data_IF_219288695088
#
_entry.id   IF_219288695088
#
_cell.length_a   1.000
_cell.length_b   1.000
_cell.length_c   1.000
_cell.angle_alpha   90.00
_cell.angle_beta   90.00
_cell.angle_gamma   90.00
#
_symmetry.space_group_name_H-M   'P 1'
#
loop_
_entity.id
_entity.type
_entity.pdbx_description
1 polymer ?
#
# COMPACT_ATOMS: atom_id res chain seq x y z
N UNK A 1 16.41 -29.13 -19.43
CA UNK A 1 17.30 -28.56 -18.76
C UNK A 1 16.34 -27.54 -17.70
N UNK A 2 16.56 -27.64 -16.54
CA UNK A 2 16.35 -26.53 -15.59
C UNK A 2 16.85 -25.35 -16.11
N UNK A 3 16.61 -24.23 -16.61
CA UNK A 3 17.35 -23.04 -17.00
C UNK A 3 17.89 -22.25 -15.50
N UNK A 4 18.88 -22.31 -14.80
CA UNK A 4 19.07 -21.44 -14.11
C UNK A 4 18.81 -20.42 -14.01
N UNK A 5 18.10 -19.57 -13.17
CA UNK A 5 17.94 -18.49 -12.56
C UNK A 5 18.28 -17.70 -11.65
N UNK A 6 18.75 -16.60 -11.83
CA UNK A 6 19.15 -15.64 -11.03
C UNK A 6 18.88 -15.33 -9.74
N UNK A 7 16.95 -15.03 -9.81
CA UNK A 7 16.26 -14.58 -8.70
C UNK A 7 14.50 -15.11 -9.15
N UNK A 8 13.59 -15.65 -7.81
CA UNK A 8 12.34 -16.15 -8.27
C UNK A 8 11.99 -14.75 -7.14
N UNK A 9 11.07 -14.20 -7.59
CA UNK A 9 10.12 -13.28 -7.13
C UNK A 9 8.76 -14.16 -7.06
N UNK A 10 8.64 -14.67 -5.86
CA UNK A 10 6.66 -15.13 -5.47
C UNK A 10 6.06 -14.19 -5.20
N UNK A 11 5.12 -13.90 -5.98
CA UNK A 11 3.79 -12.85 -5.11
C UNK A 11 3.66 -11.92 -6.78
N UNK A 12 2.76 -11.82 -7.70
CA UNK A 12 2.68 -10.93 -9.07
C UNK A 12 1.70 -9.82 -8.82
N UNK A 13 1.71 -9.41 -7.37
CA UNK A 13 1.28 -8.26 -6.86
C UNK A 13 1.87 -7.06 -7.72
N UNK A 14 1.38 -5.70 -6.97
CA UNK A 14 2.55 -4.53 -7.62
C UNK A 14 4.05 -4.41 -7.03
N UNK A 15 4.41 -4.99 -5.46
CA UNK A 15 5.26 -5.28 -4.90
C UNK A 15 6.32 -6.17 -5.77
N UNK A 16 6.03 -7.33 -5.67
CA UNK A 16 6.61 -8.43 -6.57
C UNK A 16 6.64 -7.58 -7.85
N UNK A 17 6.35 -7.46 -8.84
CA UNK A 17 6.19 -7.37 -10.41
C UNK A 17 7.36 -6.19 -10.12
N UNK A 18 7.13 -4.98 -9.43
CA UNK A 18 8.00 -3.89 -9.40
C UNK A 18 9.41 -4.11 -9.04
N UNK A 19 9.44 -5.72 -7.77
CA UNK A 19 10.78 -5.94 -7.54
C UNK A 19 11.48 -6.63 -8.96
N UNK A 20 10.67 -7.61 -9.58
CA UNK A 20 11.26 -7.90 -10.62
C UNK A 20 11.84 -7.12 -11.61
N UNK A 21 10.67 -6.20 -12.26
CA UNK A 21 11.57 -5.15 -13.25
C UNK A 21 12.15 -4.31 -13.07
N UNK A 22 12.51 -4.20 -11.36
CA UNK A 22 13.54 -2.98 -10.90
C UNK A 22 15.12 -3.87 -10.75
N UNK A 23 15.09 -5.53 -10.16
CA UNK A 23 16.21 -5.85 -10.21
C UNK A 23 16.90 -5.99 -12.10
N UNK A 24 16.06 -6.06 -13.11
CA UNK A 24 16.33 -5.85 -14.58
C UNK A 24 16.48 -4.51 -14.77
N UNK A 25 16.12 -3.57 -14.72
CA UNK A 25 16.27 -1.60 -14.52
C UNK A 25 17.42 -1.36 -14.27
N UNK A 26 17.77 -2.13 -13.01
CA UNK A 26 19.22 -1.93 -12.39
C UNK A 26 20.32 -3.10 -12.60
N UNK A 27 20.08 -4.07 -13.95
CA UNK A 27 20.84 -4.31 -14.20
C UNK A 27 21.99 -5.54 -13.28
N UNK A 28 20.86 -5.78 -11.65
CA UNK A 28 21.33 -6.86 -11.51
C UNK A 28 21.11 -8.02 -11.56
N UNK A 29 20.00 -9.05 -12.58
CA UNK A 29 19.69 -9.85 -12.85
C UNK A 29 19.68 -9.89 -14.55
N UNK A 30 20.16 -10.55 -15.36
CA UNK A 30 19.94 -10.19 -17.08
C UNK A 30 18.41 -10.87 -17.04
N UNK A 31 18.03 -10.44 -18.23
CA UNK A 31 16.41 -10.88 -18.99
C UNK A 31 16.45 -12.08 -19.25
N UNK A 32 15.47 -12.53 -18.74
CA UNK A 32 14.82 -14.16 -19.10
C UNK A 32 15.73 -14.90 -17.79
N UNK A 33 16.40 -14.38 -16.56
CA UNK A 33 16.47 -15.13 -15.46
C UNK A 33 15.82 -14.42 -14.12
N UNK A 34 15.24 -13.81 -13.88
CA UNK A 34 14.42 -13.32 -13.20
C UNK A 34 13.23 -13.92 -13.61
N UNK A 35 12.40 -15.01 -12.64
CA UNK A 35 11.07 -15.38 -12.69
C UNK A 35 9.58 -14.75 -11.48
N UNK A 36 9.10 -14.19 -12.36
CA UNK A 36 7.72 -13.83 -11.06
C UNK A 36 6.39 -15.20 -11.46
N UNK A 37 6.74 -15.51 -9.83
CA UNK A 37 5.52 -16.62 -9.76
C UNK A 37 4.37 -17.05 -8.68
N UNK A 38 3.37 -16.50 -9.35
CA UNK A 38 2.20 -16.50 -8.55
C UNK A 38 0.96 -17.37 -8.87
N UNK A 39 0.32 -17.90 -8.29
CA UNK A 39 -0.80 -19.06 -8.14
C UNK A 39 -1.53 -18.27 -9.74
N UNK A 40 -1.92 -16.83 -9.32
CA UNK A 40 -2.56 -16.26 -10.63
C UNK A 40 -1.70 -14.80 -11.10
N UNK A 41 -1.52 -14.75 -12.28
CA UNK A 41 -1.00 -13.53 -12.35
C UNK A 41 -1.89 -12.65 -12.96
N UNK A 42 -2.93 -12.88 -13.76
CA UNK A 42 -4.19 -11.71 -14.21
C UNK A 42 -5.50 -12.49 -13.03
N UNK A 43 -5.91 -11.33 -12.34
CA UNK A 43 -7.18 -11.64 -11.64
C UNK A 43 -7.70 -10.27 -11.30
N UNK A 44 -8.69 -10.12 -12.22
CA UNK A 44 -9.87 -9.14 -11.26
C UNK A 44 -9.53 -9.30 -10.00
N UNK A 45 -9.76 -7.99 -9.58
CA UNK A 45 -9.69 -8.20 -7.97
C UNK A 45 -10.94 -8.71 -7.84
N UNK A 46 -10.37 -9.37 -5.97
CA UNK A 46 -10.76 -10.40 -5.69
C UNK A 46 -12.24 -9.94 -5.03
N UNK A 47 -13.37 -10.28 -5.83
CA UNK A 47 -14.61 -9.81 -5.02
C UNK A 47 -14.89 -10.77 -4.52
N UNK A 48 -14.45 -10.02 -3.39
CA UNK A 48 -14.53 -10.79 -2.01
C UNK A 48 -16.29 -9.94 -1.53
N UNK A 49 -17.56 -10.96 -1.24
CA UNK A 49 -18.92 -10.56 -0.91
C UNK A 49 -19.20 -9.01 -0.95
N UNK A 50 -19.63 -8.82 -2.28
CA UNK A 50 -20.21 -7.46 -2.47
C UNK A 50 -21.30 -7.69 -2.80
N UNK A 51 -22.19 -6.26 -1.95
CA UNK A 51 -23.50 -6.10 -1.64
C UNK A 51 -24.14 -5.50 -3.39
N UNK A 52 -25.22 -6.23 -3.49
CA UNK A 52 -25.49 -5.76 -5.17
C UNK A 52 -26.20 -4.43 -5.09
N UNK A 53 -25.87 -3.66 -5.85
CA UNK A 53 -26.25 -2.45 -6.28
C UNK A 53 -27.32 -2.37 -7.03
N UNK A 54 -28.24 -1.44 -6.87
CA UNK A 54 -29.40 -1.15 -8.13
C UNK A 54 -28.85 -0.78 -9.18
N UNK A 55 -29.60 -1.59 -10.36
CA UNK A 55 -29.67 -1.26 -11.73
C UNK A 55 -29.42 0.25 -11.83
N UNK A 56 -30.16 1.33 -11.40
CA UNK A 56 -30.24 2.57 -11.90
C UNK A 56 -29.30 3.06 -11.27
N UNK A 57 -28.38 2.65 -10.27
CA UNK A 57 -26.83 3.46 -10.09
C UNK A 57 -25.69 2.78 -10.91
N UNK A 58 -26.14 1.71 -11.48
CA UNK A 58 -25.02 1.43 -12.49
C UNK A 58 -25.06 2.51 -14.09
N UNK A 59 -26.12 2.89 -14.28
CA UNK A 59 -26.70 3.94 -15.35
C UNK A 59 -26.10 5.37 -15.24
N UNK A 60 -25.44 5.73 -14.11
CA UNK A 60 -24.61 7.03 -13.94
C UNK A 60 -23.32 6.40 -13.40
N UNK A 61 -22.65 5.50 -13.13
CA UNK A 61 -21.32 5.27 -13.53
C UNK A 61 -20.41 6.29 -14.23
N UNK A 62 -19.60 6.52 -13.72
CA UNK A 62 -18.68 7.64 -13.99
C UNK A 62 -17.58 6.80 -14.30
N UNK A 63 -16.33 7.02 -14.74
CA UNK A 63 -14.97 5.90 -14.61
C UNK A 63 -15.01 5.24 -14.18
N UNK A 64 -15.09 3.50 -14.69
CA UNK A 64 -14.99 2.48 -14.78
C UNK A 64 -13.52 1.86 -13.33
N UNK A 65 -13.58 2.86 -12.00
CA UNK A 65 -12.18 2.78 -11.12
C UNK A 65 -12.80 1.61 -10.16
N UNK A 66 -11.79 1.07 -10.48
CA UNK A 66 -11.77 -0.45 -9.01
C UNK A 66 -11.95 0.27 -7.89
N UNK A 67 -12.65 -0.74 -7.26
CA UNK A 67 -13.29 -0.63 -5.45
C UNK A 67 -11.53 -0.29 -4.60
N UNK A 68 -10.87 -1.24 -5.28
CA UNK A 68 -9.53 -0.49 -4.33
C UNK A 68 -9.05 0.23 -4.65
N UNK A 69 -8.80 1.66 -4.31
CA UNK A 69 -7.28 2.72 -5.13
C UNK A 69 -6.65 2.44 -3.81
N UNK A 70 -4.87 3.38 -4.53
CA UNK A 70 -4.06 3.55 -3.61
C UNK A 70 -3.84 4.38 -3.58
N UNK A 71 -2.93 5.30 -2.66
CA UNK A 71 -2.69 6.75 -2.28
C UNK A 71 -1.11 6.57 -2.59
N UNK A 72 -0.52 6.77 -3.65
CA UNK A 72 0.67 6.64 -3.93
C UNK A 72 1.25 7.45 -3.49
N UNK A 73 2.63 7.87 -2.98
CA UNK A 73 3.67 8.69 -2.72
C UNK A 73 4.22 9.30 -3.64
N UNK A 74 5.41 10.31 -3.53
CA UNK A 74 5.94 10.79 -4.48
C UNK A 74 7.48 10.03 -4.79
N UNK A 75 7.51 9.20 -3.53
CA UNK A 75 8.80 8.31 -3.98
C UNK A 75 8.30 6.93 -4.39
N UNK A 76 7.16 6.42 -4.07
CA UNK A 76 6.68 5.48 -5.01
C UNK A 76 6.34 5.50 -6.67
N UNK A 77 5.76 6.67 -7.03
CA UNK A 77 5.71 7.50 -8.56
C UNK A 77 7.08 7.30 -9.43
N UNK A 78 8.06 7.65 -8.75
CA UNK A 78 9.17 7.47 -9.12
C UNK A 78 9.87 6.90 -9.44
N UNK A 79 9.83 5.63 -8.44
CA UNK A 79 10.14 3.99 -8.87
C UNK A 79 9.38 3.32 -9.29
N UNK A 80 8.20 3.67 -9.52
CA UNK A 80 7.20 2.89 -10.97
C UNK A 80 7.72 3.95 -12.18
N UNK A 81 8.06 5.10 -12.47
CA UNK A 81 8.24 5.42 -13.43
C UNK A 81 9.69 5.09 -14.15
N UNK A 82 10.58 4.81 -12.75
CA UNK A 82 12.18 3.89 -13.05
C UNK A 82 11.81 2.75 -14.25
N UNK A 83 10.42 1.66 -13.30
CA UNK A 83 10.23 0.35 -13.86
C UNK A 83 9.59 0.26 -15.28
N UNK A 84 9.10 1.56 -15.41
CA UNK A 84 7.85 1.80 -17.24
C UNK A 84 6.56 1.39 -16.88
N UNK A 85 6.28 1.47 -15.18
CA UNK A 85 4.63 0.85 -15.06
C UNK A 85 3.90 2.66 -15.42
N UNK A 86 4.71 3.95 -14.60
CA UNK A 86 3.88 5.02 -14.60
C UNK A 86 3.07 5.77 -15.15
N UNK A 87 4.33 5.75 -16.44
CA UNK A 87 3.51 6.13 -17.55
C UNK A 87 2.70 5.40 -18.64
N UNK A 88 2.19 4.26 -18.28
CA UNK A 88 1.38 3.23 -19.30
C UNK A 88 0.48 3.41 -18.23
N UNK A 89 -0.16 3.74 -17.00
CA UNK A 89 -0.99 4.45 -16.21
C UNK A 89 -2.12 4.48 -17.13
N UNK A 90 -3.79 4.71 -17.08
CA UNK A 90 -4.31 5.63 -17.89
C UNK A 90 -4.52 6.45 -17.44
N UNK A 91 -4.56 7.83 -17.88
CA UNK A 91 -4.48 9.26 -17.23
C UNK A 91 -5.90 9.43 -16.33
N UNK A 92 -6.84 8.67 -16.63
CA UNK A 92 -7.81 8.55 -15.99
C UNK A 92 -8.16 8.07 -15.04
N UNK A 93 -7.27 7.15 -14.63
CA UNK A 93 -7.52 6.38 -13.82
C UNK A 93 -6.22 6.75 -12.29
N UNK A 94 -5.64 7.78 -12.13
CA UNK A 94 -4.62 8.60 -11.47
C UNK A 94 -4.90 10.22 -11.73
N UNK A 95 -5.05 10.25 -10.39
CA UNK A 95 -5.20 11.34 -10.15
C UNK A 95 -4.20 12.14 -8.59
N UNK A 96 -3.86 13.75 -9.33
CA UNK A 96 -2.77 14.15 -7.83
C UNK A 96 -3.99 14.33 -6.78
N UNK A 97 -3.24 14.66 -5.87
CA UNK A 97 -4.31 15.53 -4.87
C UNK A 97 -2.83 16.41 -4.20
N UNK A 98 -3.49 17.46 -3.95
CA UNK A 98 -2.66 18.63 -3.47
C UNK A 98 -3.05 18.93 -1.83
N UNK A 99 -3.84 18.61 -1.12
CA UNK A 99 -4.38 18.58 0.20
C UNK A 99 -4.72 17.39 0.96
N UNK A 100 -4.21 17.37 2.11
CA UNK A 100 -4.55 16.47 3.09
C UNK A 100 -5.11 17.00 4.56
N UNK A 101 -6.58 16.87 4.80
CA UNK A 101 -6.87 17.59 5.49
C UNK A 101 -7.91 16.39 7.14
N UNK A 102 -6.57 16.40 7.95
CA UNK A 102 -7.18 15.64 9.20
C UNK A 102 -7.74 16.02 10.22
N UNK A 103 -8.80 15.36 11.38
CA UNK A 103 -9.58 15.81 12.08
C UNK A 103 -9.98 15.13 13.19
N UNK A 104 -10.52 14.78 13.98
CA UNK A 104 -11.49 13.90 14.86
C UNK A 104 -12.55 14.35 15.38
N UNK A 105 -13.56 13.60 15.86
CA UNK A 105 -14.70 13.56 15.99
C UNK A 105 -15.18 15.36 16.22
N UNK A 106 -14.29 15.19 17.50
CA UNK A 106 -14.62 16.55 18.40
C UNK A 106 -14.23 17.93 17.84
N UNK A 107 -13.71 17.93 16.50
CA UNK A 107 -12.91 18.86 15.65
C UNK A 107 -14.01 19.24 14.62
N UNK A 108 -13.63 20.10 13.83
CA UNK A 108 -13.82 20.24 12.27
C UNK A 108 -13.20 20.23 11.17
N UNK A 109 -13.59 19.82 10.26
CA UNK A 109 -12.82 20.12 9.05
C UNK A 109 -12.42 21.57 8.87
N UNK A 110 -11.17 21.55 8.73
CA UNK A 110 -10.34 22.96 8.38
C UNK A 110 -10.37 24.21 9.64
N UNK A 111 -10.79 23.46 10.79
CA UNK A 111 -11.54 24.59 11.99
C UNK A 111 -10.24 24.25 12.64
N UNK A 112 -10.80 24.44 13.97
CA UNK A 112 -10.17 23.76 15.42
C UNK A 112 -10.04 22.54 15.91
N UNK A 113 -9.36 22.02 16.05
CA UNK A 113 -8.91 20.54 16.12
C UNK A 113 -8.21 19.76 14.43
N UNK A 114 -8.06 20.45 13.48
CA UNK A 114 -7.73 20.18 12.53
C UNK A 114 -6.09 19.82 11.98
N UNK A 115 -5.91 18.85 11.13
CA UNK A 115 -4.38 19.20 10.79
C UNK A 115 -4.55 19.27 9.17
N UNK A 116 -3.77 20.42 8.48
CA UNK A 116 -4.40 20.28 6.82
C UNK A 116 -2.90 20.34 6.22
N UNK A 117 -2.28 19.56 5.33
CA UNK A 117 -1.18 19.34 4.83
C UNK A 117 -1.73 19.81 3.43
N UNK A 118 -0.65 20.93 2.95
CA UNK A 118 -0.74 21.55 1.58
C UNK A 118 0.78 21.60 1.02
N UNK A 119 0.49 20.51 -0.41
CA UNK A 119 1.44 20.67 -0.94
C UNK A 119 2.41 22.23 -1.81
N UNK A 120 1.69 22.94 -1.51
CA UNK A 120 2.38 24.53 -1.96
C UNK A 120 2.99 24.97 -0.52
N UNK A 121 2.88 24.95 0.66
CA UNK A 121 3.83 24.81 1.93
C UNK A 121 4.98 24.21 2.02
N UNK A 122 5.29 23.14 0.80
CA UNK A 122 6.12 22.06 1.08
C UNK A 122 6.92 22.52 -0.28
N UNK A 123 6.81 22.99 -1.27
CA UNK A 123 7.31 23.15 -2.56
C UNK A 123 6.99 22.17 -3.49
N UNK A 124 6.01 21.66 -3.27
CA UNK A 124 5.72 20.62 -3.88
C UNK A 124 4.18 20.73 -4.78
N UNK A 125 4.53 20.14 -6.30
CA UNK A 125 3.10 19.83 -7.05
C UNK A 125 1.80 19.37 -6.11
N UNK A 126 1.90 18.61 -5.78
CA UNK A 126 1.27 17.64 -4.96
C UNK A 126 1.66 17.00 -3.96
N UNK A 127 0.61 16.56 -2.99
CA UNK A 127 0.72 15.27 -1.78
C UNK A 127 1.31 13.94 -2.22
N UNK A 128 0.98 13.19 -3.86
CA UNK A 128 0.73 12.78 -3.91
C UNK A 128 -0.48 12.03 -4.64
N UNK A 129 -0.51 10.68 -5.39
CA UNK A 129 -1.81 10.00 -6.33
C UNK A 129 -2.71 8.91 -5.84
N UNK A 130 -4.03 9.18 -5.68
CA UNK A 130 -4.69 8.17 -5.94
C UNK A 130 -4.89 7.74 -7.21
N UNK A 131 -4.39 6.37 -6.96
CA UNK A 131 -4.81 5.20 -8.24
C UNK A 131 -5.32 3.89 -8.39
N UNK A 132 -5.61 3.91 -9.47
CA UNK A 132 -7.04 2.94 -9.70
C UNK A 132 -5.94 1.04 -9.37
N UNK A 133 -6.67 0.14 -8.30
CA UNK A 133 -5.64 -0.90 -8.07
C UNK A 133 -5.72 -1.71 -8.72
N UNK A 134 -6.55 -2.25 -9.79
CA UNK A 134 -6.42 -3.20 -11.32
C UNK A 134 -5.57 -2.49 -12.32
N UNK A 135 -5.55 -1.14 -12.51
CA UNK A 135 -4.88 -0.58 -13.42
C UNK A 135 -3.12 -0.47 -13.30
N UNK A 136 -3.13 -0.32 -12.12
CA UNK A 136 -1.80 0.04 -11.23
C UNK A 136 -1.28 -1.75 -11.33
N UNK A 137 -2.31 -2.72 -10.86
CA UNK A 137 -1.73 -4.38 -11.01
C UNK A 137 -1.07 -4.90 -12.56
N UNK A 138 -2.24 -4.25 -13.24
CA UNK A 138 -1.93 -5.03 -14.78
C UNK A 138 -0.93 -3.95 -15.22
N UNK A 139 -0.58 -2.88 -15.24
CA UNK A 139 0.64 -2.76 -15.42
C UNK A 139 1.77 -2.97 -14.95
N UNK A 140 2.07 -2.97 -13.55
CA UNK A 140 3.30 -3.67 -13.15
C UNK A 140 3.38 -5.32 -13.80
N UNK A 141 2.53 -5.91 -13.81
CA UNK A 141 2.49 -6.93 -14.43
C UNK A 141 3.38 -6.95 -16.07
N UNK A 142 2.83 -5.84 -16.65
CA UNK A 142 3.28 -5.83 -18.39
C UNK A 142 4.53 -5.40 -17.92
N UNK A 143 4.79 -4.47 -17.34
CA UNK A 143 6.39 -3.76 -16.83
C UNK A 143 6.96 -5.01 -16.83
N UNK A 144 6.84 -5.55 -15.81
CA UNK A 144 7.88 -6.98 -15.38
C UNK A 144 7.96 -7.93 -16.74
N UNK A 145 7.18 -8.34 -17.51
CA UNK A 145 7.67 -9.12 -18.34
C UNK A 145 8.13 -7.92 -19.71
N UNK A 146 7.82 -6.86 -19.75
CA UNK A 146 8.80 -6.21 -20.73
C UNK A 146 9.98 -6.06 -20.54
N UNK A 147 10.18 -5.66 -18.98
CA UNK A 147 11.56 -5.70 -18.99
C UNK A 147 12.21 -7.21 -18.84
N UNK A 148 11.77 -8.28 -19.68
CA UNK A 148 12.51 -9.41 -19.78
C UNK A 148 11.83 -10.62 -18.05
N UNK A 149 11.24 -10.33 -17.37
CA UNK A 149 11.06 -11.47 -16.17
C UNK A 149 10.28 -12.68 -17.04
N UNK A 150 10.51 -13.59 -16.58
CA UNK A 150 9.66 -14.44 -16.67
C UNK A 150 8.10 -15.15 -15.80
N UNK A 151 7.26 -14.78 -16.29
CA UNK A 151 5.80 -14.67 -15.62
C UNK A 151 5.77 -15.89 -15.52
N UNK A 152 5.29 -16.77 -14.44
CA UNK A 152 4.91 -18.68 -14.25
C UNK A 152 3.31 -18.74 -13.29
N UNK A 153 2.50 -18.71 -14.09
CA UNK A 153 1.14 -18.82 -13.29
C UNK A 153 1.55 -20.20 -12.61
N UNK A 154 1.63 -20.62 -11.24
CA UNK A 154 1.70 -21.86 -10.65
C UNK A 154 1.89 -21.34 -8.88
N UNK A 155 0.88 -22.31 -8.50
CA UNK A 155 1.43 -22.13 -6.83
C UNK A 155 2.88 -22.47 -6.34
N UNK A 156 3.11 -22.03 -5.23
CA UNK A 156 4.44 -22.78 -4.43
C UNK A 156 4.45 -23.96 -3.55
N UNK A 157 4.77 -24.67 -3.77
CA UNK A 157 4.52 -26.10 -2.53
C UNK A 157 5.47 -26.75 -1.27
N UNK A 158 7.09 -26.06 -1.94
CA UNK A 158 8.13 -26.03 -0.94
C UNK A 158 9.43 -24.90 -1.72
N UNK A 159 10.33 -24.77 -0.75
CA UNK A 159 11.56 -23.61 -1.04
C UNK A 159 12.11 -24.45 -0.32
N UNK A 160 13.47 -24.86 -0.51
CA UNK A 160 14.55 -25.79 -0.64
C UNK A 160 15.78 -25.07 -0.14
N UNK A 161 15.92 -24.21 0.49
CA UNK A 161 17.34 -23.36 0.71
C UNK A 161 19.01 -24.30 1.14
N UNK A 162 19.63 -24.03 0.29
CA UNK A 162 20.98 -24.66 0.59
C UNK A 162 22.00 -24.03 0.04
N UNK A 163 23.60 -24.94 0.38
CA UNK A 163 24.50 -23.56 0.39
C UNK A 163 24.74 -23.06 -1.08
N UNK A 164 24.64 -23.91 -2.31
CA UNK A 164 24.58 -23.67 -3.77
C UNK A 164 23.61 -22.93 -4.41
N UNK A 165 22.31 -23.00 -3.10
CA UNK A 165 20.85 -22.29 -4.29
C UNK A 165 19.80 -22.21 -3.83
N UNK A 166 18.82 -21.98 -4.31
CA UNK A 166 17.12 -22.23 -3.75
C UNK A 166 16.80 -22.92 -5.01
N UNK A 167 15.88 -24.06 -4.28
CA UNK A 167 14.80 -25.11 -5.00
C UNK A 167 13.58 -24.44 -5.00
N UNK A 168 12.66 -24.38 -5.85
CA UNK A 168 11.41 -24.23 -5.54
C UNK A 168 10.68 -25.18 -6.28
N UNK A 169 9.52 -25.77 -5.51
CA UNK A 169 8.81 -26.44 -6.90
C UNK A 169 7.24 -26.13 -6.35
N UNK A 170 6.53 -26.20 -7.28
CA UNK A 170 5.70 -25.68 -7.88
C UNK A 170 4.34 -26.68 -8.29
N UNK A 171 3.36 -26.68 -7.88
CA UNK A 171 2.09 -26.84 -7.29
C UNK A 171 1.58 -28.32 -8.97
N UNK A 172 2.33 -28.18 -10.06
CA UNK A 172 2.16 -28.36 -11.48
C UNK A 172 3.31 -29.30 -11.75
N UNK A 173 4.10 -29.66 -10.55
CA UNK A 173 5.10 -30.73 -10.71
C UNK A 173 6.59 -29.98 -11.23
N UNK A 174 6.41 -28.60 -11.43
CA UNK A 174 7.78 -28.22 -12.01
C UNK A 174 8.80 -27.96 -10.96
N UNK A 175 10.66 -27.73 -11.22
CA UNK A 175 10.92 -27.25 -9.90
C UNK A 175 11.83 -26.20 -10.74
N UNK A 176 12.18 -25.29 -9.99
CA UNK A 176 12.63 -23.99 -10.63
C UNK A 176 13.98 -23.78 -9.71
N UNK A 177 15.21 -23.82 -9.90
CA UNK A 177 16.62 -23.42 -9.39
C UNK A 177 17.02 -21.95 -9.51
N UNK A 178 17.53 -21.50 -8.38
CA UNK A 178 17.91 -19.90 -8.70
C UNK A 178 18.56 -19.78 -7.09
N UNK A 179 19.31 -18.46 -7.33
CA UNK A 179 20.27 -18.47 -6.13
C UNK A 179 19.87 -17.31 -5.66
N UNK A 180 18.27 -16.48 -5.31
CA UNK A 180 17.77 -15.85 -4.66
C UNK A 180 16.42 -16.18 -4.44
N UNK A 181 15.53 -16.56 -3.65
CA UNK A 181 13.84 -16.30 -3.69
C UNK A 181 13.86 -15.33 -3.06
N UNK A 182 12.79 -14.10 -3.34
CA UNK A 182 11.68 -12.69 -2.92
C UNK A 182 10.72 -13.60 -2.99
N UNK A 183 10.02 -13.31 -1.27
CA UNK A 183 8.64 -13.36 -1.12
C UNK A 183 7.98 -11.91 -1.74
N UNK A 184 6.93 -12.00 -2.01
CA UNK A 184 6.16 -10.39 -2.18
C UNK A 184 4.53 -11.15 -2.62
N UNK A 185 4.37 -12.38 -1.91
CA UNK A 185 3.17 -12.80 -1.95
C UNK A 185 2.22 -12.70 -0.87
N UNK A 186 2.06 -11.38 -0.45
CA UNK A 186 1.39 -10.87 0.24
C UNK A 186 0.97 -11.10 1.98
N UNK A 187 -0.05 -11.12 2.78
CA UNK A 187 0.11 -11.17 3.86
C UNK A 187 0.14 -12.39 4.34
N UNK A 188 -0.67 -13.30 4.20
CA UNK A 188 -0.59 -14.57 4.28
C UNK A 188 0.44 -15.63 3.55
N UNK A 189 1.81 -14.86 3.26
CA UNK A 189 2.71 -15.57 2.68
C UNK A 189 3.01 -16.60 3.01
N UNK A 190 2.68 -17.45 1.74
CA UNK A 190 2.88 -19.38 1.65
C UNK A 190 4.60 -19.48 1.97
N UNK A 191 5.53 -18.82 0.74
CA UNK A 191 6.37 -18.68 1.19
C UNK A 191 7.49 -17.91 2.28
N UNK A 192 7.09 -17.34 3.11
CA UNK A 192 7.80 -16.98 4.51
C UNK A 192 7.10 -18.11 5.10
N UNK A 193 5.96 -18.63 5.55
CA UNK A 193 5.94 -20.19 6.22
C UNK A 193 6.87 -21.10 5.76
N UNK A 194 6.84 -21.21 4.55
CA UNK A 194 8.00 -22.31 4.12
C UNK A 194 9.53 -22.04 4.32
N UNK A 195 9.53 -20.85 4.47
CA UNK A 195 11.13 -19.87 4.97
C UNK A 195 11.16 -20.46 6.22
N UNK A 196 10.41 -20.85 6.95
CA UNK A 196 10.54 -20.83 8.66
C UNK A 196 10.53 -19.64 8.93
N UNK A 197 9.84 -18.84 8.75
CA UNK A 197 10.14 -17.22 9.06
C UNK A 197 8.47 -16.48 10.12
N UNK A 198 8.92 -16.75 11.26
CA UNK A 198 7.46 -16.36 12.47
C UNK A 198 7.30 -15.11 12.23
N UNK A 199 5.72 -15.10 12.39
CA UNK A 199 5.94 -13.66 12.66
C UNK A 199 5.50 -13.13 14.06
N UNK A 200 4.86 -11.60 13.88
CA UNK A 200 4.11 -10.97 15.43
C UNK A 200 3.28 -10.00 14.67
N UNK A 201 2.40 -9.68 15.44
CA UNK A 201 1.15 -9.05 15.59
C UNK A 201 -0.07 -9.04 16.25
N UNK A 202 -0.85 -8.66 15.91
CA UNK A 202 -2.54 -8.39 16.40
C UNK A 202 -3.49 -8.37 15.64
N UNK A 203 -4.68 -9.34 15.28
CA UNK A 203 -5.77 -8.63 15.07
C UNK A 203 -6.73 -7.44 15.38
N UNK A 204 -6.89 -6.21 14.25
CA UNK A 204 -7.28 -4.97 15.22
C UNK A 204 -9.11 -5.68 15.91
N UNK A 205 -9.79 -6.36 14.89
CA UNK A 205 -11.25 -6.72 15.72
C UNK A 205 -11.75 -5.94 14.26
N UNK A 206 -11.35 -5.33 13.53
CA UNK A 206 -11.56 -4.23 12.36
C UNK A 206 -11.84 -4.33 11.32
N UNK A 207 -12.79 -3.99 10.30
CA UNK A 207 -12.74 -4.16 9.00
C UNK A 207 -12.52 -2.57 8.03
N UNK A 208 -11.96 -2.56 7.04
CA UNK A 208 -11.76 -1.43 5.83
C UNK A 208 -13.54 -2.05 5.14
N UNK A 209 -14.26 -0.92 4.92
CA UNK A 209 -15.67 -0.43 3.99
C UNK A 209 -14.50 -0.01 3.08
N UNK A 210 -15.14 -0.17 1.42
CA UNK A 210 -14.60 0.72 0.66
C UNK A 210 -15.76 0.52 -0.44
N UNK A 211 -16.14 1.45 -0.89
CA UNK A 211 -16.90 2.16 -1.60
C UNK A 211 -16.79 3.71 -2.31
N UNK A 212 -17.17 3.74 -3.42
CA UNK A 212 -17.41 5.16 -4.22
C UNK A 212 -18.50 5.86 -3.81
N UNK A 213 -18.45 6.81 -3.78
CA UNK A 213 -19.62 7.69 -3.44
C UNK A 213 -19.04 9.39 -4.19
N UNK A 214 -20.48 9.85 -4.77
CA UNK A 214 -20.73 11.06 -5.24
C UNK A 214 -21.18 12.11 -3.98
N UNK A 215 -20.51 13.28 -4.10
CA UNK A 215 -20.73 14.18 -2.92
C UNK A 215 -21.15 15.43 -4.08
N UNK A 216 -22.18 16.32 -2.99
CA UNK A 216 -23.11 17.78 -3.09
C UNK A 216 -21.77 18.38 -3.28
N UNK A 217 -20.56 18.90 -2.72
CA UNK A 217 -19.86 19.99 -2.80
C UNK A 217 -18.62 18.91 -3.45
N UNK A 218 -17.55 19.44 -4.51
CA UNK A 218 -16.64 18.74 -4.66
C UNK A 218 -15.55 18.44 -3.76
N UNK A 219 -14.61 17.43 -4.21
CA UNK A 219 -13.34 17.74 -2.83
C UNK A 219 -12.34 17.99 -3.14
N UNK A 220 -11.93 19.12 -4.02
CA UNK A 220 -11.16 20.11 -4.34
C UNK A 220 -9.55 19.56 -4.61
N UNK A 221 -9.23 18.48 -4.41
CA UNK A 221 -8.37 17.80 -4.52
C UNK A 221 -7.47 17.34 -3.71
N UNK A 222 -8.38 17.43 -2.67
CA UNK A 222 -8.31 17.06 -0.92
C UNK A 222 -8.59 15.97 -0.79
N UNK A 223 -7.66 15.02 -0.16
CA UNK A 223 -7.95 13.85 0.55
C UNK A 223 -8.19 14.64 2.34
N UNK A 224 -9.44 13.91 2.52
CA UNK A 224 -10.24 14.41 4.18
C UNK A 224 -10.29 13.22 4.83
N UNK A 225 -9.75 12.94 6.19
CA UNK A 225 -9.58 11.56 6.56
C UNK A 225 -10.26 12.02 7.96
N UNK A 226 -11.12 12.03 8.59
CA UNK A 226 -12.00 11.45 10.29
C UNK A 226 -11.55 10.60 10.79
N UNK A 227 -11.12 10.60 12.34
CA UNK A 227 -11.10 10.16 13.21
C UNK A 227 -12.10 9.96 13.59
N UNK A 228 -12.68 8.30 14.25
CA UNK A 228 -14.03 8.35 14.67
C UNK A 228 -13.62 7.23 15.67
N UNK A 229 -14.03 7.06 16.66
CA UNK A 229 -13.88 5.89 18.19
C UNK A 229 -14.06 4.51 17.72
N UNK A 230 -14.14 4.32 16.50
CA UNK A 230 -14.58 3.00 15.95
C UNK A 230 -13.24 2.80 14.95
N UNK A 231 -12.96 4.15 14.14
CA UNK A 231 -11.80 3.65 13.61
C UNK A 231 -11.90 5.15 12.27
N UNK A 232 -10.77 5.38 11.67
CA UNK A 232 -11.12 6.31 10.83
C UNK A 232 -12.00 6.08 9.60
N UNK A 233 -12.27 6.97 8.95
CA UNK A 233 -12.69 7.60 7.29
C UNK A 233 -12.19 8.41 6.50
N UNK A 234 -12.10 7.55 5.53
CA UNK A 234 -11.51 8.79 4.52
C UNK A 234 -12.29 8.60 3.34
N UNK A 235 -11.82 10.36 2.66
CA UNK A 235 -12.25 10.29 1.64
C UNK A 235 -11.51 10.94 0.33
N UNK A 236 -11.20 9.86 -1.01
CA UNK A 236 -9.69 10.10 -1.38
C UNK A 236 -10.51 10.53 -2.41
N UNK A 237 -9.82 11.97 -3.07
CA UNK A 237 -10.51 12.44 -4.32
C UNK A 237 -10.04 11.51 -5.67
N UNK A 238 -11.17 11.37 -6.60
CA UNK A 238 -11.20 10.79 -8.21
C UNK A 238 -11.01 11.32 -9.06
N UNK A 239 -10.56 11.50 -10.26
CA UNK A 239 -10.87 12.22 -11.19
C UNK A 239 -12.09 12.67 -11.91
N UNK A 240 -13.05 11.58 -11.76
CA UNK A 240 -14.49 11.84 -12.21
C UNK A 240 -14.75 12.41 -11.12
N UNK A 241 -14.70 13.32 -10.11
CA UNK A 241 -15.31 14.02 -9.34
C UNK A 241 -15.85 13.10 -8.03
N UNK A 242 -16.09 11.95 -8.10
CA UNK A 242 -16.53 11.28 -7.05
C UNK A 242 -15.36 11.00 -5.80
N UNK A 243 -15.54 10.39 -4.80
CA UNK A 243 -14.34 10.03 -4.03
C UNK A 243 -14.32 8.59 -3.76
N UNK A 244 -13.63 7.87 -3.15
CA UNK A 244 -13.36 6.61 -2.66
C UNK A 244 -13.47 6.75 -1.07
N UNK A 245 -14.03 6.18 -0.53
CA UNK A 245 -13.96 5.97 0.60
C UNK A 245 -13.26 4.57 1.44
N UNK A 246 -12.67 5.05 1.95
CA UNK A 246 -11.70 3.57 2.85
C UNK A 246 -12.26 4.08 4.71
N UNK A 247 -13.21 3.30 5.11
CA UNK A 247 -13.81 3.54 6.65
C UNK A 247 -13.03 2.28 7.33
N UNK A 248 -12.38 2.28 8.18
CA UNK A 248 -11.93 1.12 9.08
C UNK A 248 -12.72 1.31 10.19
N UNK A 249 -13.57 0.66 10.39
CA UNK A 249 -14.68 0.37 11.85
C UNK A 249 -14.65 -1.34 12.16
N UNK A 250 -15.55 -1.29 13.80
CA UNK A 250 -15.67 -2.42 14.46
C UNK A 250 -15.93 -3.63 13.36
N UNK A 251 -16.00 -5.11 13.39
CA UNK A 251 -16.36 -6.22 12.69
C UNK A 251 -17.98 -5.85 12.83
N UNK A 252 -18.19 -5.72 14.28
CA UNK A 252 -19.71 -5.60 14.37
C UNK A 252 -20.69 -3.96 13.49
N UNK A 253 -20.16 -3.44 13.68
CA UNK A 253 -20.58 -2.10 12.88
C UNK A 253 -20.13 -2.42 11.34
N UNK A 254 -19.40 -3.09 10.79
CA UNK A 254 -19.01 -3.18 9.46
C UNK A 254 -20.44 -4.17 8.92
N UNK A 255 -20.36 -5.34 9.57
CA UNK A 255 -21.83 -6.01 9.73
C UNK A 255 -23.10 -5.37 9.15
N UNK A 256 -23.34 -4.60 10.18
CA UNK A 256 -24.37 -3.75 10.44
C UNK A 256 -24.91 -2.36 9.02
N UNK A 257 -23.41 -1.75 8.80
CA UNK A 257 -23.55 -0.96 8.11
C UNK A 257 -23.84 -1.18 6.50
N UNK A 258 -23.14 -2.83 6.26
CA UNK A 258 -23.71 -3.58 5.04
C UNK A 258 -24.48 -4.11 4.78
N UNK A 259 -25.38 -4.35 5.52
CA UNK A 259 -26.43 -4.65 5.88
C UNK A 259 -27.66 -3.40 5.26
N UNK A 260 -27.19 -2.38 5.57
CA UNK A 260 -28.15 -1.31 4.97
C UNK A 260 -28.75 -1.18 3.64
N UNK A 261 -29.52 -0.44 3.39
CA UNK A 261 -30.01 -0.43 1.62
C UNK A 261 -28.50 1.09 1.24
N UNK A 262 -28.22 1.40 0.32
CA UNK A 262 -27.78 2.39 -0.20
C UNK A 262 -27.78 3.65 -0.06
N UNK A 263 -29.03 3.81 -0.01
CA UNK A 263 -29.34 5.62 1.43
C UNK A 263 -29.14 5.75 2.60
N UNK A 264 -29.38 4.34 3.11
CA UNK A 264 -28.74 3.89 4.69
C UNK A 264 -27.44 4.31 5.08
N UNK A 265 -26.79 3.47 4.20
CA UNK A 265 -24.95 3.63 4.05
C UNK A 265 -24.95 5.08 3.29
N UNK A 266 -25.17 5.77 2.51
CA UNK A 266 -25.05 7.19 2.51
C UNK A 266 -25.06 7.80 3.27
N UNK A 267 -26.12 8.13 4.57
CA UNK A 267 -26.37 8.42 5.41
C UNK A 267 -25.21 8.54 6.46
N UNK A 268 -25.14 6.94 6.81
CA UNK A 268 -24.02 6.51 7.51
C UNK A 268 -22.88 7.67 7.17
N UNK A 269 -22.41 7.61 5.98
CA UNK A 269 -20.86 8.26 5.66
C UNK A 269 -21.03 9.65 6.16
N UNK A 270 -22.11 10.20 5.45
CA UNK A 270 -23.15 11.31 5.66
C UNK A 270 -22.04 12.20 7.49
N UNK A 271 -23.18 11.23 7.92
CA UNK A 271 -23.02 11.68 9.59
C UNK A 271 -21.21 11.42 10.25
N UNK A 272 -21.18 10.02 9.85
CA UNK A 272 -19.52 9.93 10.11
C UNK A 272 -18.72 10.50 9.39
N UNK A 273 -18.57 11.33 8.17
CA UNK A 273 -17.48 12.43 7.60
C UNK A 273 -17.73 13.74 7.70
N UNK A 274 -19.21 13.77 8.85
CA UNK A 274 -19.53 15.25 9.91
C UNK A 274 -20.01 16.29 8.18
N UNK A 275 -20.28 16.18 7.49
CA UNK A 275 -21.10 16.63 6.44
C UNK A 275 -20.11 17.30 5.25
N UNK A 276 -18.69 16.79 5.58
CA UNK A 276 -17.40 17.90 4.97
C UNK A 276 -17.74 18.29 3.63
N UNK A 277 -18.33 17.30 2.89
CA UNK A 277 -18.56 17.48 1.24
C UNK A 277 -20.54 17.34 0.90
N UNK A 278 -21.20 17.68 1.85
CA UNK A 278 -22.36 18.00 1.48
C UNK A 278 -23.20 16.24 1.56
N UNK A 279 -24.33 16.35 0.86
CA UNK A 279 -24.87 14.94 0.70
C UNK A 279 -24.06 13.96 -0.09
N UNK A 280 -24.24 12.90 -0.10
CA UNK A 280 -23.88 11.89 -0.20
C UNK A 280 -24.67 10.60 -0.96
N UNK A 281 -24.69 10.38 -2.16
CA UNK A 281 -25.02 9.17 -3.02
C UNK A 281 -23.66 8.22 -3.20
N UNK A 282 -24.21 6.91 -2.79
CA UNK A 282 -23.78 5.81 -3.22
C UNK A 282 -23.39 5.68 -4.31
N UNK A 283 -22.39 4.97 -5.00
CA UNK A 283 -21.84 4.67 -6.71
C UNK A 283 -21.94 3.30 -6.93
N UNK A 284 -20.48 2.64 -6.09
CA UNK A 284 -20.62 1.20 -5.88
C UNK A 284 -21.39 0.61 -5.08
N UNK A 285 -20.76 -1.06 -5.29
CA UNK A 285 -21.06 -1.66 -3.88
C UNK A 285 -20.33 -1.48 -2.72
N UNK A 286 -20.70 -2.05 -1.57
CA UNK A 286 -20.10 -1.94 -0.53
C UNK A 286 -19.06 -3.09 -0.38
N UNK A 287 -17.33 -2.83 -0.19
CA UNK A 287 -16.65 -4.12 0.07
C UNK A 287 -16.20 -4.07 1.23
N UNK A 288 -15.90 -5.06 1.93
CA UNK A 288 -15.25 -5.27 3.33
C UNK A 288 -13.91 -5.87 3.14
N UNK A 289 -13.07 -5.77 4.06
CA UNK A 289 -11.48 -6.18 3.83
C UNK A 289 -11.26 -6.42 5.51
N UNK A 290 -10.19 -7.50 6.65
CA UNK A 290 -10.27 -7.76 7.68
C UNK A 290 -8.95 -7.07 7.43
N UNK A 291 -8.75 -6.06 8.51
CA UNK A 291 -7.52 -5.40 8.75
C UNK A 291 -6.84 -5.99 9.76
N UNK A 292 -5.39 -6.46 10.10
CA UNK A 292 -4.44 -6.62 10.57
C UNK A 292 -2.94 -6.46 10.75
N UNK A 293 -2.41 -6.23 11.56
CA UNK A 293 -1.09 -5.58 11.82
C UNK A 293 -0.16 -7.06 11.89
N UNK A 294 0.72 -7.21 11.22
CA UNK A 294 1.69 -8.03 11.20
C UNK A 294 2.59 -7.45 10.57
N UNK A 295 4.34 -8.43 11.38
CA UNK A 295 5.28 -8.29 10.84
C UNK A 295 6.11 -8.98 10.81
N UNK A 296 7.01 -9.91 10.09
CA UNK A 296 7.56 -10.80 10.07
C UNK A 296 8.75 -10.17 11.06
N UNK A 297 9.38 -11.40 11.78
CA UNK A 297 10.21 -11.66 12.51
C UNK A 297 12.22 -11.13 12.30
N UNK A 298 11.97 -12.21 10.63
CA UNK A 298 13.55 -11.93 10.33
C UNK A 298 12.98 -11.26 9.00
N UNK A 299 13.51 -10.31 8.44
CA UNK A 299 12.99 -10.32 6.92
C UNK A 299 13.94 -11.02 5.83
N UNK A 300 14.75 -11.54 6.16
CA UNK A 300 16.05 -12.53 5.62
C UNK A 300 16.51 -13.61 6.12
N UNK A 301 16.62 -14.49 4.99
CA UNK A 301 17.26 -16.03 5.86
C UNK A 301 19.10 -16.05 4.58
N UNK A 302 19.51 -16.80 4.63
CA UNK A 302 20.95 -16.93 3.72
C UNK A 302 19.71 -17.35 2.22
N UNK A 303 19.67 -16.67 1.33
CA UNK A 303 19.24 -16.63 -0.63
C UNK A 303 17.53 -16.47 -0.34
N UNK A 304 17.61 -15.66 0.75
CA UNK A 304 15.92 -15.30 0.76
C UNK A 304 15.56 -13.84 1.75
N UNK A 305 14.86 -13.38 0.58
CA UNK A 305 14.06 -12.16 1.28
C UNK A 305 12.84 -12.01 0.94
N UNK A 306 12.32 -11.04 2.23
CA UNK A 306 10.98 -10.53 2.45
C UNK A 306 10.21 -9.42 2.05
N UNK A 307 9.51 -9.00 0.90
CA UNK A 307 9.32 -7.50 0.51
C UNK A 307 7.48 -7.11 1.00
N UNK A 308 7.32 -6.03 1.27
CA UNK A 308 5.94 -5.77 1.18
C UNK A 308 5.01 -6.51 2.28
N UNK A 309 3.39 -6.62 2.38
CA UNK A 309 3.04 -7.75 2.97
C UNK A 309 3.49 -8.40 3.41
N UNK A 310 4.35 -9.82 2.39
CA UNK A 310 4.91 -10.55 3.13
C UNK A 310 6.20 -10.14 4.33
N UNK A 311 6.51 -8.93 4.70
CA UNK A 311 7.40 -8.84 5.60
C UNK A 311 6.85 -7.87 6.40
N UNK A 312 5.44 -7.04 6.09
CA UNK A 312 4.92 -6.35 7.09
C UNK A 312 3.23 -5.77 6.54
N UNK A 313 2.81 -6.40 7.26
CA UNK A 313 1.28 -5.71 6.89
C UNK A 313 0.80 -4.90 7.98
N UNK A 314 0.35 -3.52 7.97
CA UNK A 314 0.20 -2.03 8.60
C UNK A 314 -1.35 -2.34 7.90
N UNK A 315 -1.73 -1.23 9.16
CA UNK A 315 -2.89 -0.79 9.50
C UNK A 315 -3.49 0.34 8.04
N UNK A 316 -4.68 0.14 7.41
CA UNK A 316 -4.71 0.88 5.55
C UNK A 316 -4.79 2.84 6.34
N UNK A 317 -4.17 3.16 7.42
CA UNK A 317 -4.38 4.68 7.76
C UNK A 317 -3.21 5.16 6.44
N UNK A 318 -4.06 6.15 5.40
CA UNK A 318 -3.53 7.31 4.50
C UNK A 318 -2.60 6.15 3.44
N UNK A 319 -3.04 4.83 3.32
CA UNK A 319 -2.96 4.23 2.42
C UNK A 319 -1.35 3.79 2.06
N UNK A 320 -0.84 3.71 2.92
CA UNK A 320 1.06 3.48 2.94
C UNK A 320 1.37 2.32 3.03
N UNK A 321 0.87 0.91 3.15
CA UNK A 321 1.23 -0.30 2.79
C UNK A 321 2.07 -0.66 1.62
N UNK A 322 1.10 -0.01 0.23
CA UNK A 322 1.90 -0.48 -0.74
C UNK A 322 3.27 0.46 -1.09
N UNK A 323 3.29 2.03 0.04
CA UNK A 323 4.16 2.43 -0.19
C UNK A 323 5.52 2.01 0.52
N UNK A 324 5.35 1.30 1.53
CA UNK A 324 6.17 1.14 2.26
C UNK A 324 6.37 -0.44 1.98
N UNK A 325 6.21 -1.34 0.97
CA UNK A 325 6.47 -2.49 -0.12
C UNK A 325 7.55 -1.91 -1.35
N UNK A 326 6.84 -1.01 -1.44
CA UNK A 326 7.36 -0.73 -2.96
C UNK A 326 9.02 0.12 -2.53
N UNK A 327 8.95 0.85 -1.08
CA UNK A 327 10.54 0.89 -0.83
C UNK A 327 11.12 0.13 0.04
N UNK A 328 10.88 -1.03 0.55
CA UNK A 328 11.50 -1.91 0.33
C UNK A 328 12.24 -2.80 -0.86
N UNK A 329 11.05 -2.81 -2.05
CA UNK A 329 11.79 -2.79 -3.36
C UNK A 329 13.39 -2.04 -3.78
N UNK A 330 13.18 -0.75 -3.58
CA UNK A 330 13.95 -0.33 -3.66
C UNK A 330 15.42 -0.54 -2.91
N UNK A 331 15.02 -0.06 -1.87
CA UNK A 331 16.63 -0.75 -0.53
C UNK A 331 16.86 -2.08 -1.01
N UNK A 332 16.31 -2.84 -0.74
CA UNK A 332 17.06 -4.43 -1.29
C UNK A 332 16.97 -4.27 -2.64
N UNK A 333 17.03 -3.33 -3.86
CA UNK A 333 17.83 -3.52 -5.01
C UNK A 333 18.84 -2.44 -4.80
N UNK A 334 18.90 -1.62 -3.91
CA UNK A 334 20.45 -0.81 -3.64
C UNK A 334 21.20 -1.33 -2.73
N UNK A 335 20.75 -2.49 -2.18
CA UNK A 335 21.86 -3.01 -0.92
C UNK A 335 22.42 -4.44 -1.76
N UNK A 336 21.84 -4.81 -2.87
CA UNK A 336 22.10 -6.06 -3.93
C UNK A 336 23.33 -5.34 -4.57
N UNK A 337 23.25 -3.91 -5.55
CA UNK A 337 23.99 -2.92 -5.88
C UNK A 337 25.07 -2.68 -5.44
N UNK A 338 25.13 -2.46 -4.28
CA UNK A 338 25.72 -2.14 -3.49
C UNK A 338 27.28 -2.94 -3.16
N UNK A 339 26.56 -4.83 -2.98
CA UNK A 339 27.31 -5.60 -3.00
C UNK A 339 28.72 -5.40 -4.14
N UNK A 340 28.21 -5.55 -5.59
CA UNK A 340 28.98 -5.04 -6.22
C UNK A 340 29.23 -6.76 -7.43
N UNK A 341 29.57 -6.22 -8.23
CA UNK A 341 29.87 -7.73 -8.97
C UNK A 341 30.42 -8.92 -8.88
N UNK A 342 31.38 -8.72 -7.57
CA UNK A 342 31.78 -9.95 -6.93
C UNK A 342 30.75 -10.87 -5.42
N UNK A 343 29.93 -9.78 -5.46
CA UNK A 343 28.87 -10.68 -4.66
C UNK A 343 27.82 -11.51 -5.58
N UNK A 344 27.53 -12.15 -4.77
CA UNK A 344 26.15 -13.05 -4.77
C UNK A 344 24.90 -12.59 -5.08
N UNK A 345 23.64 -12.61 -5.76
CA UNK A 345 22.66 -11.87 -5.07
C UNK A 345 22.27 -12.62 -3.69
N UNK A 346 22.65 -14.53 -3.59
CA UNK A 346 22.09 -14.50 -2.66
C UNK A 346 22.99 -14.72 -1.61
N UNK A 347 23.92 -13.75 -1.41
CA UNK A 347 24.88 -13.51 -0.02
C UNK A 347 24.31 -12.88 0.88
N UNK A 348 24.63 -12.92 2.40
CA UNK A 348 23.75 -12.87 3.17
C UNK A 348 23.93 -11.48 3.74
N UNK A 349 25.00 -11.07 3.77
CA UNK A 349 25.63 -9.34 3.47
C UNK A 349 25.03 -8.22 2.90
N UNK A 350 24.35 -8.07 1.82
CA UNK A 350 23.64 -7.47 1.52
C UNK A 350 22.24 -7.75 1.97
N UNK A 351 22.00 -8.82 1.59
CA UNK A 351 20.33 -9.19 2.29
C UNK A 351 20.56 -8.91 4.17
N UNK A 352 20.94 -8.92 4.59
CA UNK A 352 21.28 -8.37 6.28
C UNK A 352 21.68 -6.86 6.35
N UNK A 353 21.95 -6.17 5.25
CA UNK A 353 21.58 -4.39 4.84
C UNK A 353 20.40 -4.09 4.70
N UNK A 354 19.75 -4.90 4.14
CA UNK A 354 18.31 -4.48 3.42
C UNK A 354 17.52 -4.86 4.88
N UNK A 355 17.52 -5.84 5.64
CA UNK A 355 17.15 -6.17 6.62
C UNK A 355 16.58 -4.89 7.74
N UNK A 356 18.04 -4.35 7.87
CA UNK A 356 18.55 -3.47 9.04
C UNK A 356 18.04 -2.15 8.87
N UNK A 357 17.75 -1.42 7.28
CA UNK A 357 17.44 -0.28 7.15
C UNK A 357 16.16 -0.48 7.02
N UNK A 358 15.52 -1.34 6.51
CA UNK A 358 14.18 -1.31 6.19
C UNK A 358 13.28 -1.69 7.62
N UNK A 359 13.66 -2.83 8.63
CA UNK A 359 12.84 -3.44 9.57
C UNK A 359 12.61 -2.02 10.47
N UNK A 360 13.73 -1.57 10.62
CA UNK A 360 13.88 -0.34 11.54
C UNK A 360 12.70 0.76 11.51
N UNK A 361 12.76 1.10 10.11
CA UNK A 361 11.61 2.08 9.36
C UNK A 361 10.57 1.72 9.49
N UNK A 362 9.99 0.73 8.90
CA UNK A 362 8.70 -0.29 8.86
C UNK A 362 8.11 -0.05 10.27
N UNK A 363 9.31 -0.84 11.58
CA UNK A 363 8.42 -0.67 13.09
C UNK A 363 8.64 0.48 13.02
N UNK A 364 8.94 1.55 13.16
CA UNK A 364 8.55 2.50 13.51
C UNK A 364 7.48 3.19 12.69
N UNK A 365 6.80 2.91 11.45
CA UNK A 365 5.80 3.62 10.69
C UNK A 365 4.31 2.47 11.22
N UNK A 366 4.64 1.37 11.34
CA UNK A 366 3.88 0.72 12.07
C UNK A 366 3.42 0.89 13.01
N UNK A 367 4.17 1.00 13.87
CA UNK A 367 4.33 1.51 15.66
C UNK A 367 3.46 3.51 15.94
N UNK A 368 3.68 3.97 14.71
CA UNK A 368 3.27 5.56 14.37
C UNK A 368 1.72 4.96 14.30
N UNK A 369 1.92 4.37 13.53
CA UNK A 369 0.16 3.87 12.95
C UNK A 369 -0.79 3.90 13.67
N UNK A 370 0.14 2.32 14.71
CA UNK A 370 -0.94 2.12 15.39
C UNK A 370 -0.95 2.70 16.83
N UNK A 371 -0.01 3.38 17.12
CA UNK A 371 -0.17 4.57 18.23
C UNK A 371 -1.40 5.47 17.48
N UNK A 372 -1.24 5.72 16.54
CA UNK A 372 -2.66 6.87 16.07
C UNK A 372 -3.63 5.97 16.19
N UNK A 373 -3.89 5.22 15.67
CA UNK A 373 -4.94 4.12 15.77
C UNK A 373 -5.11 4.45 17.69
N UNK A 374 -4.77 4.10 18.05
CA UNK A 374 -5.24 3.81 19.74
C UNK A 374 -5.48 5.14 20.22
N UNK A 375 -4.72 5.90 19.72
CA UNK A 375 -4.62 7.45 20.64
C UNK A 375 -6.12 8.25 19.89
N UNK A 376 -6.84 7.46 19.01
CA UNK A 376 -7.51 8.37 18.01
C UNK A 376 -8.99 7.14 18.42
N UNK A 377 -9.37 6.01 19.13
CA UNK A 377 -9.89 5.15 19.08
C UNK A 377 -10.26 5.14 20.67
N UNK A 378 -9.80 5.89 21.38
CA UNK A 378 -10.10 5.96 22.33
C UNK A 378 -11.18 7.08 23.33
N UNK A 379 -11.96 6.49 23.85
CA UNK A 379 -13.41 7.02 24.82
C UNK A 379 -13.13 7.91 25.74
N UNK A 380 -11.62 7.91 26.07
CA UNK A 380 -11.24 8.29 27.25
C UNK A 380 -11.34 10.01 27.07
N UNK A 381 -12.26 10.97 27.96
CA UNK A 381 -12.10 12.71 27.92
C UNK A 381 -10.69 13.01 27.70
N UNK A 382 -9.76 12.57 28.70
CA UNK A 382 -8.51 13.11 29.23
C UNK A 382 -7.93 13.42 27.77
N UNK A 383 -7.79 11.81 27.40
CA UNK A 383 -7.14 11.73 25.99
C UNK A 383 -7.31 12.49 25.14
N UNK A 384 -9.03 12.93 24.45
CA UNK A 384 -9.87 13.41 23.67
C UNK A 384 -9.40 14.75 23.63
N UNK A 385 -9.57 15.48 25.27
CA UNK A 385 -8.72 17.00 25.10
C UNK A 385 -7.35 17.29 24.59
N UNK A 386 -6.30 15.86 24.85
CA UNK A 386 -5.21 15.78 24.82
C UNK A 386 -4.81 15.62 23.39
N UNK A 387 -5.59 15.28 22.26
CA UNK A 387 -5.96 14.70 21.02
C UNK A 387 -6.22 15.95 20.46
N UNK A 388 -6.92 16.64 20.47
CA UNK A 388 -7.59 18.32 20.19
C UNK A 388 -6.39 19.16 20.37
N UNK A 389 -5.42 19.01 21.73
CA UNK A 389 -4.70 20.42 22.02
C UNK A 389 -3.55 20.07 20.82
N UNK A 390 -2.97 18.25 21.03
CA UNK A 390 -1.88 17.94 20.19
C UNK A 390 -2.03 18.44 18.96
N UNK A 391 -3.11 17.90 18.08
CA UNK A 391 -3.32 18.15 16.62
C UNK A 391 -3.17 19.61 16.48
N UNK A 392 -3.62 20.49 17.50
CA UNK A 392 -3.60 22.10 16.89
C UNK A 392 -2.20 22.62 17.32
N UNK A 393 -1.34 21.92 18.21
CA UNK A 393 0.05 22.11 18.50
C UNK A 393 0.84 21.32 17.41
N UNK A 394 0.72 20.73 16.60
CA UNK A 394 1.32 19.93 15.50
C UNK A 394 0.89 21.03 14.16
N UNK A 395 -0.77 21.24 14.24
CA UNK A 395 -0.84 22.59 13.22
C UNK A 395 0.02 23.94 13.17
N UNK A 396 0.21 24.09 14.61
CA UNK A 396 0.84 25.41 14.51
C UNK A 396 2.41 25.24 14.47
N UNK A 397 2.73 24.00 14.55
CA UNK A 397 4.57 24.45 14.67
C UNK A 397 5.00 23.60 13.22
N UNK A 398 5.05 25.01 12.45
CA UNK A 398 5.40 24.57 10.96
C UNK A 398 6.36 23.91 10.47
N UNK A 399 7.83 23.51 11.49
CA UNK A 399 8.90 22.52 11.13
C UNK A 399 8.45 21.36 11.82
N UNK A 400 7.41 20.83 12.63
CA UNK A 400 7.01 19.45 12.82
C UNK A 400 5.97 19.03 11.51
N UNK A 401 5.06 19.99 11.32
CA UNK A 401 4.42 19.53 10.23
C UNK A 401 4.60 19.25 9.13
N UNK A 402 5.92 19.91 8.54
CA UNK A 402 7.09 19.83 7.32
C UNK A 402 7.56 18.65 7.49
N UNK A 403 8.25 18.01 8.52
CA UNK A 403 8.52 17.07 9.05
C UNK A 403 7.82 15.87 9.12
N UNK A 404 6.81 16.14 9.23
CA UNK A 404 5.96 14.56 8.87
C UNK A 404 5.65 14.04 8.07
N UNK A 405 5.11 15.97 6.61
CA UNK A 405 4.80 15.33 5.75
C UNK A 405 5.51 15.01 4.61
N UNK A 406 7.11 15.43 4.69
CA UNK A 406 7.49 15.12 3.92
C UNK A 406 8.23 13.74 3.88
N UNK A 407 7.85 12.95 5.28
CA UNK A 407 8.10 11.50 5.87
C UNK A 407 7.08 10.81 4.92
N UNK A 408 5.96 11.67 5.73
CA UNK A 408 4.81 10.74 4.58
C UNK A 408 4.87 10.45 2.88
N UNK A 409 5.48 11.55 2.04
CA UNK A 409 5.70 11.62 1.23
C UNK A 409 6.92 10.93 0.30
N UNK A 410 7.37 9.95 1.44
CA UNK A 410 8.74 9.70 1.21
C UNK A 410 9.80 10.55 0.37
N UNK A 411 9.76 11.61 1.04
CA UNK A 411 10.82 12.65 0.73
C UNK A 411 11.95 12.87 1.49
N UNK A 412 11.96 12.27 3.03
CA UNK A 412 12.47 12.60 3.69
C UNK A 412 12.48 10.93 4.35
N UNK A 413 13.57 10.71 5.07
CA UNK A 413 14.01 9.30 5.73
C UNK A 413 15.24 8.47 5.39
N UNK A 414 15.10 7.49 5.53
CA UNK A 414 16.19 6.14 4.47
C UNK A 414 15.56 5.59 3.28
N UNK A 415 15.17 6.79 2.75
CA UNK A 415 14.61 6.22 1.28
C UNK A 415 16.36 6.32 -0.25
N UNK A 416 16.33 5.09 -0.71
CA UNK A 416 17.05 4.51 -1.48
C UNK A 416 17.37 6.02 -2.51
N UNK A 417 18.75 6.36 -2.59
CA UNK A 417 19.37 7.63 -3.41
C UNK A 417 18.39 7.53 -5.03
N UNK A 418 18.25 6.48 -5.68
CA UNK A 418 17.46 6.83 -6.79
C UNK A 418 16.26 6.89 -7.26
N UNK A 419 15.36 7.06 -5.60
CA UNK A 419 14.49 7.06 -5.46
C UNK A 419 13.65 8.85 -5.03
N UNK A 420 15.75 9.18 -4.16
CA UNK A 420 15.34 10.48 -3.95
C UNK A 420 14.69 11.50 -5.01
N UNK A 421 14.38 12.71 -4.38
CA UNK A 421 14.12 13.89 -5.40
C UNK A 421 15.63 14.25 -6.06
N UNK A 422 15.68 14.61 -7.03
CA UNK A 422 17.11 15.25 -7.61
C UNK A 422 16.48 16.66 -7.30
N UNK A 423 17.58 17.01 -6.23
CA UNK A 423 17.41 18.51 -5.66
C UNK A 423 17.44 19.57 -7.39
N UNK A 424 16.50 20.29 -7.46
CA UNK A 424 16.52 21.31 -8.72
C UNK A 424 17.98 21.85 -8.99
#
# INVERSE_FOLDING_TARGET
MSRELDVVVVGAGPTGCVMAALLLARNLAAPGRVAVVAERISSPSPRREVTAVPEAAAASAGIPWDLRVFALSRASQRLLELCGVWRSLPPDLVFPYERMCVWDESGTALGRGSLTFDCAELGEPDLGFIVDGQALQDRCVQAAGAAGAVLIEAAVQAVDVTERGVRIALADGRELGARLVIAADGAGSTTRELLGIATAGHTYHQDALVAHVRTAEPHRSTAWQRFLPTGPLALLPLSDGRSSIVWSTTREDSERLRALDPRGFAAAVLEASGGVLGDIELTTPVASFPIHLQYALDYVRPRAALVGDAAHAVHPLAGQGLNLGLLDCASLAEALGEAGAAASLGDYGPLRRYERRRKSENFIAAAALDGLERLFSSSNPGIARLRAAGLGAVGSLSFVKRGLAKRALGIDGDVPAFVKAQSP
#
